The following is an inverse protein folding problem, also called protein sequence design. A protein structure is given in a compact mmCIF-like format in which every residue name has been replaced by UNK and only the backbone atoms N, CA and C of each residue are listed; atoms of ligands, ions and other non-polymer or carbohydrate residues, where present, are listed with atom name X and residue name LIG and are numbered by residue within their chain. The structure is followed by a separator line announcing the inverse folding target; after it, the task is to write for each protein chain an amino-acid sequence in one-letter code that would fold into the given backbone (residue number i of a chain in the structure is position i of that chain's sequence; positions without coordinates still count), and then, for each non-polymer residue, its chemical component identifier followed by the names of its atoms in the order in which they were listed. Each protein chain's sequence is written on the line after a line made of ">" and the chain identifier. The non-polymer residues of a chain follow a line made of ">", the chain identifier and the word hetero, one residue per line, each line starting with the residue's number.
data_IF_300286098731
#
_entry.id   IF_300286098731
#
_cell.length_a   1.000
_cell.length_b   1.000
_cell.length_c   1.000
_cell.angle_alpha   90.00
_cell.angle_beta   90.00
_cell.angle_gamma   90.00
#
_symmetry.space_group_name_H-M   'P 1'
#
loop_
_entity.id
_entity.type
_entity.pdbx_description
1 polymer ?
#
# COMPACT_ATOMS: atom_id res chain seq x y z
N UNK A 1 9.16 -16.77 -23.42
CA UNK A 1 8.95 -15.58 -22.10
C UNK A 1 8.04 -17.34 -21.49
N UNK A 2 8.23 -17.87 -20.20
CA UNK A 2 7.67 -19.14 -19.80
C UNK A 2 7.09 -17.72 -19.04
N UNK A 3 5.35 -19.16 -18.64
CA UNK A 3 4.70 -18.29 -18.11
C UNK A 3 4.25 -19.51 -16.59
N UNK A 4 4.19 -18.75 -15.26
CA UNK A 4 3.88 -19.50 -14.08
C UNK A 4 2.10 -19.35 -13.92
N UNK A 5 1.56 -19.74 -14.34
CA UNK A 5 0.08 -20.00 -13.92
C UNK A 5 -0.06 -20.54 -12.35
N UNK A 6 -0.80 -19.26 -11.47
CA UNK A 6 -1.07 -19.16 -10.51
C UNK A 6 -2.63 -19.51 -10.17
N UNK A 7 -2.75 -20.34 -9.28
CA UNK A 7 -3.81 -21.05 -9.27
C UNK A 7 -4.60 -20.22 -8.04
N UNK A 8 -6.05 -20.20 -7.70
CA UNK A 8 -6.51 -20.19 -6.29
C UNK A 8 -5.99 -20.61 -5.23
N UNK A 9 -5.83 -21.56 -5.10
CA UNK A 9 -5.05 -22.11 -3.92
C UNK A 9 -3.96 -21.57 -3.81
N UNK A 10 -3.15 -21.17 -4.52
CA UNK A 10 -1.59 -20.39 -4.70
C UNK A 10 -1.88 -19.30 -4.16
N UNK A 11 -3.12 -18.13 -4.35
CA UNK A 11 -2.94 -17.06 -3.94
C UNK A 11 -3.83 -17.14 -2.52
N UNK A 12 -4.53 -18.45 -2.19
CA UNK A 12 -5.17 -18.57 -0.91
C UNK A 12 -3.59 -18.42 0.28
N UNK A 13 -2.60 -19.34 0.06
CA UNK A 13 -1.46 -20.01 0.38
C UNK A 13 -0.59 -18.35 0.39
N UNK A 14 -0.32 -17.80 -0.50
CA UNK A 14 0.62 -16.69 -0.42
C UNK A 14 -0.04 -15.74 0.46
N UNK A 15 -1.57 -15.54 0.31
CA UNK A 15 -1.76 -14.47 1.29
C UNK A 15 -2.13 -14.83 2.95
N UNK A 16 -2.03 -16.59 2.89
CA UNK A 16 -1.88 -16.56 4.60
C UNK A 16 -0.10 -16.30 4.73
N UNK A 17 0.78 -16.32 4.24
CA UNK A 17 2.01 -16.22 4.05
C UNK A 17 2.24 -14.43 4.48
N UNK A 18 1.37 -13.42 3.64
CA UNK A 18 1.83 -12.72 4.10
C UNK A 18 1.20 -12.29 5.53
N UNK A 19 -0.35 -13.00 5.91
CA UNK A 19 -0.99 -12.75 7.30
C UNK A 19 0.19 -12.70 8.38
N UNK A 20 1.01 -14.24 7.59
CA UNK A 20 1.91 -15.20 8.77
C UNK A 20 3.16 -13.90 9.52
N UNK A 21 3.48 -12.87 8.32
CA UNK A 21 4.21 -11.87 8.18
C UNK A 21 4.28 -10.61 9.41
N UNK A 22 2.60 -10.52 8.89
CA UNK A 22 2.14 -9.35 9.84
C UNK A 22 1.86 -9.53 10.90
N UNK A 23 1.59 -10.83 11.69
CA UNK A 23 1.42 -11.23 12.81
C UNK A 23 2.56 -11.27 13.64
N UNK A 24 3.92 -11.89 12.91
CA UNK A 24 5.08 -12.34 13.07
C UNK A 24 5.75 -10.57 13.78
N UNK A 25 5.59 -9.35 13.06
CA UNK A 25 5.70 -8.28 13.32
C UNK A 25 4.71 -7.51 13.95
N UNK A 26 3.93 -8.29 14.49
CA UNK A 26 3.30 -7.71 15.55
C UNK A 26 2.79 -6.19 15.11
N UNK A 27 2.48 -6.17 13.68
CA UNK A 27 1.59 -4.89 13.33
C UNK A 27 0.36 -5.51 12.59
N UNK A 28 -0.28 -4.03 12.84
CA UNK A 28 -2.14 -4.34 12.71
C UNK A 28 -2.30 -2.65 11.75
N UNK A 29 -2.74 -2.89 10.57
CA UNK A 29 -3.39 -2.20 9.96
C UNK A 29 -4.46 -1.55 10.24
N UNK A 30 -5.08 0.04 10.26
CA UNK A 30 -6.17 0.62 10.48
C UNK A 30 -6.72 -0.04 9.17
N UNK A 31 -6.87 0.29 8.15
CA UNK A 31 -7.25 -0.18 6.78
C UNK A 31 -6.33 -1.01 5.72
N UNK A 32 -7.02 -1.32 4.66
CA UNK A 32 -6.30 -1.89 3.49
C UNK A 32 -6.48 -1.25 2.35
N UNK A 33 -5.25 -1.03 1.57
CA UNK A 33 -5.35 -0.54 0.13
C UNK A 33 -5.16 -1.16 -0.99
N UNK A 34 -6.18 -1.91 -1.75
CA UNK A 34 -5.70 -2.41 -2.70
C UNK A 34 -6.02 -2.08 -4.06
N UNK A 35 -4.67 -1.83 -4.48
CA UNK A 35 -4.12 -1.55 -6.10
C UNK A 35 -5.04 -2.25 -7.14
N UNK A 36 -5.81 -1.53 -7.93
CA UNK A 36 -6.45 -2.01 -8.91
C UNK A 36 -5.69 -2.16 -10.44
N UNK A 37 -5.96 -3.70 -10.78
CA UNK A 37 -6.70 -4.49 -10.48
C UNK A 37 -6.55 -5.40 -9.67
N UNK A 38 -4.74 -5.77 -9.63
CA UNK A 38 -4.71 -7.43 -9.37
C UNK A 38 -4.56 -7.29 -7.75
N UNK A 39 -4.36 -6.53 -7.34
CA UNK A 39 -4.34 -5.79 -5.73
C UNK A 39 -5.41 -6.19 -4.84
N UNK A 40 -6.78 -5.94 -5.46
CA UNK A 40 -7.71 -6.08 -4.78
C UNK A 40 -8.66 -7.28 -4.69
N UNK A 41 -7.86 -8.83 -5.11
CA UNK A 41 -8.35 -9.83 -4.50
C UNK A 41 -7.64 -9.99 -3.27
N UNK A 42 -6.58 -10.51 -3.32
CA UNK A 42 -5.67 -10.18 -1.96
C UNK A 42 -5.50 -8.95 -0.82
N UNK A 43 -5.91 -8.20 -1.42
CA UNK A 43 -6.42 -6.97 -0.62
C UNK A 43 -7.89 -7.33 0.58
N UNK A 44 -8.69 -7.97 -0.52
CA UNK A 44 -10.09 -8.42 0.42
C UNK A 44 -9.87 -9.35 1.27
N UNK A 45 -9.10 -10.28 1.02
CA UNK A 45 -8.97 -11.81 1.61
C UNK A 45 -7.99 -11.30 2.92
N UNK A 46 -7.06 -10.45 3.02
CA UNK A 46 -6.41 -9.93 4.05
C UNK A 46 -7.44 -9.04 4.75
N UNK A 47 -8.37 -8.22 4.27
CA UNK A 47 -9.39 -7.10 4.92
C UNK A 47 -10.01 -8.06 5.95
N UNK A 48 -10.88 -8.86 5.13
CA UNK A 48 -11.79 -9.90 5.80
C UNK A 48 -10.81 -10.86 6.95
N UNK A 49 -9.94 -11.44 7.07
CA UNK A 49 -8.98 -11.79 7.76
C UNK A 49 -9.05 -10.94 9.45
N UNK A 50 -8.33 -9.81 8.63
CA UNK A 50 -7.74 -8.73 10.11
C UNK A 50 -9.38 -8.34 10.46
N UNK A 51 -10.27 -8.51 10.13
CA UNK A 51 -11.46 -7.38 10.08
C UNK A 51 -11.89 -5.91 10.19
N UNK A 52 -10.93 -5.26 9.58
CA UNK A 52 -10.28 -3.88 9.07
C UNK A 52 -11.02 -3.76 7.65
N UNK A 53 -11.14 -2.10 7.63
CA UNK A 53 -12.29 -1.48 6.57
C UNK A 53 -10.77 -1.46 4.87
N UNK A 54 -11.45 -2.16 4.28
CA UNK A 54 -10.65 -2.01 2.41
C UNK A 54 -11.48 -0.91 1.74
N UNK A 55 -10.64 -0.22 1.11
CA UNK A 55 -10.25 0.76 -0.09
C UNK A 55 -9.83 0.23 -1.06
N UNK A 56 -10.02 1.06 -2.53
CA UNK A 56 -8.75 0.43 -3.83
C UNK A 56 -8.47 1.79 -4.01
N UNK A 57 -7.83 1.67 -4.34
CA UNK A 57 -6.76 3.02 -5.19
C UNK A 57 -6.57 2.55 -6.79
N UNK A 58 -7.21 3.52 -7.78
CA UNK A 58 -6.77 3.58 -9.25
C UNK A 58 -5.54 3.50 -9.50
N UNK A 59 -4.82 2.90 -10.21
CA UNK A 59 -3.45 3.08 -10.31
C UNK A 59 -2.79 2.27 -11.63
N UNK A 60 -3.37 2.16 -12.57
CA UNK A 60 -3.42 1.13 -13.72
C UNK A 60 -2.15 2.41 -14.66
N UNK A 61 -0.26 2.47 -14.81
CA UNK A 61 -0.19 3.13 -15.30
C UNK A 61 0.13 2.21 -16.90
N UNK A 62 -0.05 0.82 -17.13
CA UNK A 62 0.15 0.25 -17.92
C UNK A 62 -1.35 0.71 -18.93
N UNK A 63 -2.38 0.72 -18.06
CA UNK A 63 -3.93 0.79 -19.36
C UNK A 63 -4.09 2.48 -19.31
N UNK A 64 -3.51 3.07 -19.16
CA UNK A 64 -3.41 5.01 -19.13
C UNK A 64 -3.48 5.79 -20.28
N UNK A 65 -2.85 4.77 -21.57
CA UNK A 65 -2.89 5.77 -22.80
C UNK A 65 -4.46 6.21 -23.45
N UNK A 66 -5.38 5.88 -22.68
CA UNK A 66 -6.61 6.15 -23.89
C UNK A 66 -7.94 6.01 -22.27
N UNK A 67 -7.34 6.25 -21.45
CA UNK A 67 -8.11 6.66 -20.06
C UNK A 67 -7.85 7.64 -19.22
N UNK A 68 -8.95 7.98 -17.93
CA UNK A 68 -8.82 9.20 -17.22
C UNK A 68 -7.24 8.60 -16.81
N UNK A 69 -5.95 9.33 -16.37
CA UNK A 69 -4.90 8.87 -15.23
C UNK A 69 -5.43 8.80 -14.18
N UNK A 70 -4.35 7.85 -13.23
CA UNK A 70 -4.28 7.38 -11.99
C UNK A 70 -4.69 8.62 -11.32
N UNK A 71 -6.13 7.83 -9.88
CA UNK A 71 -6.81 8.59 -9.28
C UNK A 71 -5.41 8.97 -7.75
N UNK A 72 -6.06 10.45 -7.88
CA UNK A 72 -5.28 10.63 -6.64
C UNK A 72 -6.18 10.83 -5.48
N UNK A 73 -5.63 10.10 -3.98
CA UNK A 73 -6.29 9.75 -3.31
C UNK A 73 -5.60 10.53 -1.61
N UNK A 74 -5.79 11.87 -1.79
CA UNK A 74 -5.09 12.79 -0.59
C UNK A 74 -5.65 12.65 0.67
N UNK A 75 -6.72 11.91 0.72
CA UNK A 75 -7.36 11.75 2.39
C UNK A 75 -6.28 10.40 3.16
N UNK A 76 -5.72 9.69 2.12
CA UNK A 76 -4.73 8.42 2.31
C UNK A 76 -3.62 9.39 2.63
N UNK A 77 -3.42 9.66 1.78
CA UNK A 77 -1.97 10.98 2.31
C UNK A 77 -2.21 11.16 3.65
N UNK A 78 -3.15 11.93 4.09
CA UNK A 78 -3.80 12.72 5.13
C UNK A 78 -3.62 12.11 6.06
N UNK A 79 -3.99 10.96 6.02
CA UNK A 79 -4.35 9.65 7.30
C UNK A 79 -2.62 8.99 7.25
N UNK A 80 -2.14 9.03 6.41
CA UNK A 80 -0.14 8.21 6.34
C UNK A 80 0.28 9.66 6.87
N UNK A 81 0.08 10.30 6.47
CA UNK A 81 1.01 11.52 7.18
C UNK A 81 0.55 12.17 8.59
N UNK A 82 -0.46 11.72 9.08
CA UNK A 82 -1.30 12.11 10.12
C UNK A 82 -1.99 13.81 10.37
N UNK A 83 -2.23 14.01 9.02
CA UNK A 83 -2.24 15.02 8.81
C UNK A 83 -4.09 15.61 9.62
N UNK A 84 -4.05 16.59 10.62
CA UNK A 84 -5.55 17.25 11.18
C UNK A 84 -5.63 18.54 10.14
N UNK A 85 -6.75 18.84 9.91
CA UNK A 85 -7.20 20.04 9.28
C UNK A 85 -7.24 20.57 10.67
N UNK A 86 -7.12 21.99 10.24
CA UNK A 86 -7.18 23.39 11.39
C UNK A 86 -8.60 23.31 11.77
N UNK A 87 -9.58 23.09 10.96
CA UNK A 87 -11.16 23.33 11.17
C UNK A 87 -11.64 22.06 12.08
N UNK A 88 -10.82 21.22 11.96
CA UNK A 88 -11.60 19.87 13.12
C UNK A 88 -10.59 19.88 14.38
N UNK A 89 -9.92 21.09 14.77
CA UNK A 89 -9.54 21.33 15.94
C UNK A 89 -10.22 22.87 16.49
N UNK A 90 -10.57 23.63 16.10
CA UNK A 90 -11.11 24.58 16.25
C UNK A 90 -12.31 23.90 16.83
N UNK A 91 -13.19 23.16 16.90
CA UNK A 91 -14.31 22.89 17.43
C UNK A 91 -14.45 22.14 18.29
N UNK A 92 -13.16 21.36 19.10
CA UNK A 92 -12.77 20.16 19.87
C UNK A 92 -12.01 21.42 21.08
N UNK A 93 -12.77 21.40 22.29
CA UNK A 93 -11.82 22.04 23.70
C UNK A 93 -10.61 22.36 23.65
N UNK A 94 -10.16 23.30 24.61
CA UNK A 94 -8.75 23.76 24.39
C UNK A 94 -7.64 22.78 25.04
N UNK A 95 -8.65 21.84 25.47
CA UNK A 95 -7.59 20.68 26.27
C UNK A 95 -7.13 19.67 25.09
N UNK A 96 -7.68 19.64 24.15
CA UNK A 96 -7.69 18.56 22.59
C UNK A 96 -6.43 19.51 21.79
N UNK A 97 -6.35 20.98 22.08
CA UNK A 97 -5.11 21.60 21.31
C UNK A 97 -3.85 21.72 22.57
N UNK A 98 -3.84 21.43 22.87
CA UNK A 98 -3.04 21.33 24.10
C UNK A 98 -1.93 19.54 24.20
N UNK A 99 -3.13 18.93 23.48
CA UNK A 99 -2.85 17.80 23.81
C UNK A 99 -1.97 17.09 22.04
N UNK A 100 -2.39 18.09 21.56
CA UNK A 100 -1.84 17.89 20.01
C UNK A 100 -0.05 18.46 19.76
N UNK A 101 -0.29 19.23 20.74
CA UNK A 101 0.90 19.82 20.20
C UNK A 101 2.04 19.55 21.01
N UNK A 102 3.31 18.85 20.68
CA UNK A 102 4.66 18.55 21.51
C UNK A 102 4.67 19.64 22.68
N UNK A 103 5.80 18.84 24.02
CA UNK A 103 5.95 20.03 24.93
C UNK A 103 6.71 21.03 24.17
N UNK A 104 7.07 21.28 23.02
CA UNK A 104 7.81 22.78 22.42
C UNK A 104 7.01 23.41 21.49
N UNK A 105 5.30 22.93 21.61
CA UNK A 105 4.50 23.49 20.73
C UNK A 105 4.40 23.14 19.10
N UNK A 106 5.02 22.30 18.66
CA UNK A 106 5.45 21.77 17.41
C UNK A 106 4.13 20.53 17.57
N UNK A 107 3.73 20.67 16.22
CA UNK A 107 2.29 19.67 16.32
C UNK A 107 2.63 18.40 16.19
N UNK A 108 2.43 16.94 16.58
CA UNK A 108 2.88 15.63 16.48
C UNK A 108 2.21 14.52 15.54
N UNK A 109 2.47 15.09 14.21
CA UNK A 109 1.73 14.33 13.21
C UNK A 109 1.78 12.79 13.68
N UNK A 110 2.93 12.16 14.10
CA UNK A 110 2.30 11.09 14.66
C UNK A 110 1.30 10.16 15.26
N UNK A 111 1.36 10.85 16.24
CA UNK A 111 -0.27 10.43 16.97
C UNK A 111 -1.43 10.65 16.15
N UNK A 112 -1.80 10.59 14.91
CA UNK A 112 -2.77 10.78 13.84
C UNK A 112 -2.65 9.79 12.79
N UNK A 113 -1.25 9.82 12.68
CA UNK A 113 -0.86 8.61 11.19
C UNK A 113 -1.59 7.30 11.70
N UNK A 114 -2.82 7.18 10.34
CA UNK A 114 -2.52 5.30 10.81
C UNK A 114 -2.11 5.05 9.52
N UNK A 115 -2.21 3.23 10.32
CA UNK A 115 -1.48 2.04 9.59
C UNK A 115 -2.19 1.91 8.66
N UNK A 116 -1.40 1.85 7.44
CA UNK A 116 -1.73 1.42 6.50
C UNK A 116 -1.44 0.62 5.22
N UNK A 117 -1.82 -0.63 4.81
CA UNK A 117 -1.24 -2.36 4.47
C UNK A 117 -1.88 -1.45 2.80
N UNK A 118 -0.76 -1.31 2.17
CA UNK A 118 -0.88 -1.15 0.32
C UNK A 118 -0.50 -2.67 -0.21
N UNK A 119 -1.50 -3.09 -0.66
CA UNK A 119 -2.14 -4.59 -1.36
C UNK A 119 -1.89 -4.86 -2.62
N UNK A 120 -0.63 -5.24 -3.48
CA UNK A 120 -0.65 -5.65 -4.72
C UNK A 120 -0.55 -6.71 -5.18
N UNK A 121 -0.72 -7.59 -6.34
CA UNK A 121 -0.72 -8.75 -6.67
C UNK A 121 1.27 -8.93 -7.00
N UNK A 122 1.85 -8.27 -7.66
CA UNK A 122 2.97 -8.15 -8.14
C UNK A 122 3.91 -6.87 -8.01
N UNK A 123 4.88 -6.76 -7.44
CA UNK A 123 5.99 -5.56 -7.50
C UNK A 123 6.97 -6.26 -9.07
N UNK A 124 7.17 -5.74 -10.33
CA UNK A 124 7.68 -5.75 -11.17
C UNK A 124 8.54 -5.28 -11.45
N UNK A 125 8.35 -4.06 -11.80
CA UNK A 125 9.12 -2.66 -11.91
C UNK A 125 9.20 -1.96 -10.74
N UNK A 126 8.26 -1.73 -9.99
CA UNK A 126 8.62 -0.46 -8.55
C UNK A 126 7.57 0.63 -9.10
N UNK A 127 7.40 0.56 -10.64
CA UNK A 127 6.76 1.71 -11.20
C UNK A 127 5.55 2.23 -10.49
N UNK A 128 4.50 1.48 -10.36
CA UNK A 128 3.71 1.72 -9.48
C UNK A 128 3.16 2.15 -8.26
N UNK A 129 4.63 1.23 -7.08
CA UNK A 129 4.41 1.83 -5.89
C UNK A 129 4.94 3.12 -5.68
N UNK A 130 6.09 3.54 -6.67
CA UNK A 130 6.67 4.82 -6.62
C UNK A 130 5.98 5.99 -7.21
N UNK A 131 5.19 5.83 -7.78
CA UNK A 131 4.28 6.42 -8.03
C UNK A 131 3.51 6.87 -7.06
N UNK A 132 2.75 5.91 -6.37
CA UNK A 132 2.04 6.10 -5.38
C UNK A 132 2.61 6.73 -4.20
N UNK A 133 3.64 6.88 -3.97
CA UNK A 133 4.88 7.34 -2.79
C UNK A 133 5.18 8.77 -3.12
N UNK A 134 5.10 9.16 -4.45
CA UNK A 134 5.21 10.51 -4.91
C UNK A 134 3.91 11.12 -4.70
N UNK A 135 2.46 10.38 -5.72
CA UNK A 135 1.68 11.23 -5.31
C UNK A 135 1.16 11.56 -4.07
N UNK A 136 1.38 10.75 -3.05
CA UNK A 136 0.99 11.04 -1.27
C UNK A 136 1.90 12.07 -1.06
N UNK A 137 2.89 11.92 -1.34
CA UNK A 137 3.96 13.34 -0.89
C UNK A 137 3.11 14.66 -1.36
N UNK A 138 3.16 14.84 -2.92
CA UNK A 138 3.18 16.00 -3.41
C UNK A 138 1.60 16.16 -2.93
N UNK A 139 0.79 15.30 -2.34
CA UNK A 139 -0.62 15.50 -1.98
C UNK A 139 -1.09 16.42 -0.67
N UNK A 140 0.69 15.88 0.07
CA UNK A 140 0.03 16.68 1.55
C UNK A 140 1.52 17.13 2.12
N UNK A 141 1.60 18.41 2.28
CA UNK A 141 2.95 18.84 2.63
C UNK A 141 4.37 18.22 2.47
N UNK A 142 4.70 18.35 1.48
CA UNK A 142 5.66 17.63 0.27
C UNK A 142 6.96 17.53 0.51
N UNK A 143 7.32 19.09 1.00
CA UNK A 143 8.59 19.37 1.59
C UNK A 143 8.89 19.02 3.13
N UNK A 144 7.47 18.28 3.75
CA UNK A 144 8.33 18.13 5.15
C UNK A 144 8.89 16.89 5.63
N UNK A 145 9.88 16.96 6.58
CA UNK A 145 10.98 15.85 6.48
C UNK A 145 10.35 14.60 6.88
N UNK A 146 8.72 14.32 7.72
CA UNK A 146 8.36 13.38 8.11
C UNK A 146 8.11 12.12 6.92
N UNK A 147 7.70 12.85 6.03
CA UNK A 147 7.96 11.87 4.52
C UNK A 147 8.88 10.53 4.62
N UNK A 148 10.40 10.88 4.89
CA UNK A 148 11.33 9.94 4.72
C UNK A 148 11.24 9.16 5.81
N UNK A 149 10.26 9.13 6.90
CA UNK A 149 9.80 8.17 7.92
C UNK A 149 8.31 7.35 7.69
N UNK A 150 7.44 7.43 6.73
CA UNK A 150 6.16 6.94 6.92
C UNK A 150 6.34 5.78 5.86
N UNK A 151 6.48 5.94 5.05
CA UNK A 151 6.90 4.51 4.19
C UNK A 151 7.74 3.66 4.97
N UNK A 152 7.02 2.16 4.96
CA UNK A 152 7.99 1.27 6.24
C UNK A 152 7.87 1.19 7.50
N UNK A 153 7.32 2.05 8.24
CA UNK A 153 6.56 2.92 9.15
C UNK A 153 5.12 2.45 9.75
N UNK A 154 4.56 3.47 9.12
CA UNK A 154 2.79 3.37 9.01
C UNK A 154 2.16 2.92 7.84
N UNK A 155 3.23 3.12 6.81
CA UNK A 155 2.45 2.90 5.54
C UNK A 155 3.58 1.18 5.32
N UNK A 156 2.82 0.36 5.07
CA UNK A 156 3.15 -0.96 4.11
C UNK A 156 2.70 -1.30 3.44
N UNK A 157 3.43 -2.07 2.56
CA UNK A 157 3.51 -2.79 1.39
C UNK A 157 3.61 -4.16 1.42
N UNK A 158 2.55 -4.93 0.57
CA UNK A 158 2.54 -6.10 0.62
C UNK A 158 2.09 -6.55 -0.59
N UNK A 159 2.52 -7.67 -1.22
CA UNK A 159 2.81 -8.70 -2.60
C UNK A 159 2.79 -9.78 -2.60
N UNK A 160 1.67 -10.42 -3.50
CA UNK A 160 2.15 -11.88 -3.86
C UNK A 160 3.48 -12.24 -4.41
N UNK A 161 3.35 -11.24 -5.14
CA UNK A 161 4.80 -11.71 -5.67
C UNK A 161 6.15 -10.34 -5.78
N UNK A 162 7.56 -10.38 -5.24
CA UNK A 162 8.11 -9.06 -5.59
C UNK A 162 9.44 -9.69 -6.46
N UNK A 163 9.45 -8.69 -7.52
CA UNK A 163 10.99 -8.96 -8.27
C UNK A 163 11.86 -8.75 -7.72
N UNK A 164 12.77 -9.18 -7.12
CA UNK A 164 14.18 -8.46 -6.75
C UNK A 164 15.27 -7.87 -7.59
N UNK A 165 15.19 -8.31 -8.88
CA UNK A 165 15.59 -7.50 -9.83
C UNK A 165 14.92 -6.39 -10.39
N UNK A 166 13.97 -5.93 -9.62
CA UNK A 166 13.56 -4.84 -10.19
C UNK A 166 14.78 -3.42 -9.99
N UNK A 167 14.85 -2.23 -11.02
CA UNK A 167 15.69 -1.49 -10.77
C UNK A 167 15.01 -0.07 -10.61
N UNK A 168 13.61 -0.27 -9.83
CA UNK A 168 13.09 0.97 -8.92
C UNK A 168 12.52 0.26 -7.66
N UNK A 169 13.30 -0.24 -7.21
CA UNK A 169 12.78 -1.45 -6.06
C UNK A 169 12.35 -0.35 -4.75
N UNK A 170 11.37 -0.34 -4.20
CA UNK A 170 10.64 0.39 -3.22
C UNK A 170 11.17 -1.00 -2.05
N UNK A 171 11.16 -0.41 -0.82
CA UNK A 171 10.97 -1.74 -0.07
C UNK A 171 9.76 -2.10 0.56
N UNK A 172 9.41 -2.97 0.34
CA UNK A 172 8.42 -4.20 0.17
C UNK A 172 8.78 -4.61 1.46
N UNK A 173 7.26 -4.89 2.55
CA UNK A 173 7.04 -4.84 3.79
C UNK A 173 6.91 -6.60 3.60
N UNK A 174 6.26 -7.28 3.20
CA UNK A 174 5.46 -8.42 2.82
C UNK A 174 5.61 -8.82 1.80
N UNK A 175 6.19 -9.92 1.70
CA UNK A 175 6.39 -10.86 0.21
C UNK A 175 6.10 -12.07 0.09
N UNK A 176 4.76 -12.64 -0.67
CA UNK A 176 4.69 -14.05 -0.39
C UNK A 176 5.86 -14.93 -1.20
N UNK A 177 6.38 -14.36 -2.22
CA UNK A 177 7.09 -15.00 -3.21
C UNK A 177 7.70 -13.89 -3.69
N UNK A 178 9.40 -14.30 -3.79
CA UNK A 178 10.37 -13.67 -4.13
C UNK A 178 10.71 -14.16 -5.65
N UNK A 179 11.04 -13.44 -6.45
CA UNK A 179 11.35 -13.95 -8.05
C UNK A 179 12.32 -12.79 -8.55
N UNK A 180 13.31 -13.66 -9.36
CA UNK A 180 14.63 -12.65 -9.99
C UNK A 180 14.56 -12.89 -11.17
N UNK A 181 13.57 -11.63 -11.97
CA UNK A 181 13.23 -11.83 -13.34
C UNK A 181 14.45 -11.62 -14.34
N UNK A 182 15.83 -11.13 -13.80
CA UNK A 182 16.81 -10.89 -14.57
C UNK A 182 17.33 -12.36 -14.98
N UNK A 183 17.04 -13.56 -14.21
CA UNK A 183 17.74 -14.80 -14.16
C UNK A 183 16.32 -15.76 -14.78
N UNK A 184 15.50 -15.60 -14.39
CA UNK A 184 14.19 -16.42 -15.24
C UNK A 184 12.86 -15.40 -15.54
N UNK A 185 13.43 -14.66 -16.97
CA UNK A 185 12.01 -14.36 -17.32
C UNK A 185 10.69 -14.39 -17.32
N UNK A 186 9.83 -15.04 -16.25
CA UNK A 186 8.70 -15.44 -16.01
C UNK A 186 7.49 -14.29 -16.24
N UNK A 187 6.45 -15.12 -17.00
CA UNK A 187 5.11 -14.23 -16.87
C UNK A 187 4.86 -14.32 -15.91
N UNK A 188 4.12 -13.93 -14.77
CA UNK A 188 2.73 -14.22 -13.92
C UNK A 188 1.41 -14.44 -14.21
N UNK A 189 1.00 -15.36 -14.30
CA UNK A 189 0.01 -15.49 -14.90
C UNK A 189 -1.38 -15.89 -13.29
N UNK A 190 -2.32 -14.47 -12.79
CA UNK A 190 -3.09 -14.42 -12.04
C UNK A 190 -4.34 -15.10 -12.13
N UNK A 191 -5.18 -15.95 -11.43
CA UNK A 191 -6.14 -16.61 -11.58
C UNK A 191 -7.69 -16.01 -11.71
N UNK A 192 -7.54 -14.45 -11.90
CA UNK A 192 -8.55 -13.53 -12.33
C UNK A 192 -8.14 -13.15 -13.54
N UNK A 193 -7.04 -13.03 -14.09
CA UNK A 193 -6.37 -12.76 -15.58
C UNK A 193 -7.15 -13.66 -16.08
N UNK A 194 -7.72 -13.42 -17.48
CA UNK A 194 -7.76 -14.13 -19.09
C UNK A 194 -8.59 -15.67 -18.26
N UNK A 195 -9.09 -15.19 -17.07
CA UNK A 195 -9.84 -16.45 -16.83
C UNK A 195 -11.05 -17.32 -17.06
N UNK A 196 -11.79 -16.14 -18.63
CA UNK A 196 -12.52 -16.69 -19.86
C UNK A 196 -11.80 -17.34 -20.60
N UNK A 197 -10.63 -17.90 -20.98
CA UNK A 197 -10.14 -18.74 -21.65
C UNK A 197 -9.51 -19.50 -21.50
N UNK A 198 -9.62 -20.05 -20.35
CA UNK A 198 -8.47 -21.29 -19.54
C UNK A 198 -9.65 -22.29 -19.61
#
# INVERSE_FOLDING_TARGET
>A
MKKILVSWADVENQTHEILRQLHLDQWRPDYVVGLTRGGLTPANLISQYLGCPMFSLDVSLRDNQTGPGPESNYWMAEDAFGYVPRSYAADSDQLMTETLLGGDGSFDYTMHAKNILVVDDINDTGATLNWIQRDWRDGCLPSHPRWDGVWGRNVRVAVLYDNESSANRMNINYSAVNINKAEDDSWIVFPWEDWWTR
#
